data_IF_900963202903
#
_entry.id   IF_900963202903
#
_cell.length_a   1.000
_cell.length_b   1.000
_cell.length_c   1.000
_cell.angle_alpha   90.00
_cell.angle_beta   90.00
_cell.angle_gamma   90.00
#
_symmetry.space_group_name_H-M   'P 1'
#
loop_
_entity.id
_entity.type
_entity.pdbx_description
1 polymer ?
#
# COMPACT_ATOMS: atom_id res chain seq x y z
N UNK A 1 3.93 13.70 -1.02
CA UNK A 1 3.16 13.57 -1.97
C UNK A 1 3.43 13.03 -3.22
N UNK A 2 2.45 11.61 -3.26
CA UNK A 2 2.57 10.57 -3.98
C UNK A 2 1.24 10.36 -4.71
N UNK A 3 1.32 9.62 -5.85
CA UNK A 3 0.68 9.32 -7.08
C UNK A 3 0.03 7.97 -7.59
N UNK A 4 -1.09 7.41 -7.58
CA UNK A 4 -1.26 5.96 -7.75
C UNK A 4 -2.01 6.26 -9.33
N UNK A 5 -1.38 6.13 -10.48
CA UNK A 5 -2.64 5.92 -11.52
C UNK A 5 -3.60 4.87 -11.91
N UNK A 6 -4.65 5.25 -11.92
CA UNK A 6 -5.66 4.08 -11.63
C UNK A 6 -6.53 4.05 -13.54
N UNK A 7 -6.23 2.89 -14.10
CA UNK A 7 -6.97 2.62 -15.52
C UNK A 7 -6.21 1.25 -15.78
N UNK A 8 -6.20 1.29 -17.65
CA UNK A 8 -5.90 0.27 -17.69
C UNK A 8 -4.25 -0.36 -17.82
N UNK A 9 -3.81 -0.66 -17.94
CA UNK A 9 -2.19 -1.19 -18.02
C UNK A 9 -1.35 -0.22 -18.54
N UNK A 10 -1.59 -0.20 -20.33
CA UNK A 10 -1.27 0.43 -20.84
C UNK A 10 -1.31 1.95 -20.13
N UNK A 11 -2.39 2.28 -20.10
CA UNK A 11 -2.23 3.70 -19.47
C UNK A 11 -1.71 4.20 -18.10
N UNK A 12 -1.84 3.20 -17.50
CA UNK A 12 -0.87 3.41 -15.95
C UNK A 12 1.15 3.66 -16.37
N UNK A 13 1.02 2.77 -17.33
CA UNK A 13 2.50 2.56 -17.89
C UNK A 13 2.72 3.60 -18.69
N UNK A 14 2.18 4.62 -19.47
CA UNK A 14 1.96 5.76 -20.40
C UNK A 14 2.41 6.98 -18.98
N UNK A 15 1.35 6.74 -17.83
CA UNK A 15 1.52 8.11 -17.37
C UNK A 15 3.19 7.82 -16.08
N UNK A 16 3.42 6.50 -16.06
CA UNK A 16 4.63 6.47 -15.26
C UNK A 16 5.70 6.67 -16.64
N UNK A 17 5.53 6.61 -17.60
CA UNK A 17 6.91 6.87 -18.28
C UNK A 17 6.89 8.27 -18.80
N UNK A 18 5.42 9.19 -19.40
CA UNK A 18 5.17 10.40 -19.78
C UNK A 18 5.12 11.45 -18.70
N UNK A 19 4.70 10.87 -17.41
CA UNK A 19 4.61 11.64 -16.50
C UNK A 19 3.44 12.80 -16.71
N UNK A 20 2.30 12.40 -17.58
CA UNK A 20 1.63 13.35 -17.68
C UNK A 20 -0.09 12.37 -17.51
N UNK A 21 -0.83 12.73 -17.34
CA UNK A 21 -2.83 11.75 -16.90
C UNK A 21 -2.81 11.20 -17.68
N UNK A 22 -2.86 12.35 -18.88
CA UNK A 22 -3.65 11.89 -20.62
C UNK A 22 -2.80 11.40 -21.40
N UNK A 23 -1.28 11.06 -21.45
CA UNK A 23 -0.71 10.84 -21.87
C UNK A 23 0.28 11.93 -23.30
N UNK A 24 -0.70 12.52 -23.60
CA UNK A 24 -0.14 14.03 -24.55
C UNK A 24 0.38 15.37 -24.09
N UNK A 25 -0.83 15.77 -22.77
CA UNK A 25 -0.98 17.14 -23.01
C UNK A 25 -1.21 17.89 -21.76
N UNK A 26 -1.04 18.73 -20.93
CA UNK A 26 -1.69 19.45 -19.61
C UNK A 26 -0.26 19.79 -18.75
N UNK A 27 -0.24 19.54 -17.54
CA UNK A 27 0.51 19.92 -16.14
C UNK A 27 1.26 18.63 -16.11
N UNK A 28 2.49 18.95 -15.88
CA UNK A 28 3.46 17.47 -15.68
C UNK A 28 3.88 17.38 -14.72
N UNK A 29 3.66 16.32 -14.52
CA UNK A 29 3.72 16.10 -12.81
C UNK A 29 5.30 15.55 -12.50
N UNK A 30 5.83 17.01 -11.79
CA UNK A 30 6.93 17.61 -11.07
C UNK A 30 7.89 15.73 -10.74
N UNK A 31 9.02 16.17 -10.96
CA UNK A 31 9.72 14.71 -10.73
C UNK A 31 10.19 14.43 -9.07
N UNK A 32 9.94 15.70 -8.21
CA UNK A 32 10.19 15.63 -6.66
C UNK A 32 8.76 14.62 -6.61
N UNK A 33 7.77 14.43 -7.46
CA UNK A 33 6.57 13.78 -7.19
C UNK A 33 7.09 12.25 -7.39
N UNK A 34 6.55 11.32 -6.43
CA UNK A 34 6.61 9.40 -6.64
C UNK A 34 5.48 9.55 -7.50
N UNK A 35 5.30 8.14 -8.12
CA UNK A 35 4.31 8.11 -9.12
C UNK A 35 4.92 6.37 -9.00
N UNK A 36 3.63 5.68 -8.26
CA UNK A 36 3.42 4.09 -8.33
C UNK A 36 3.78 3.61 -9.01
N UNK A 37 4.45 2.73 -9.29
CA UNK A 37 4.23 1.23 -10.33
C UNK A 37 3.67 0.45 -10.38
N UNK A 38 3.45 -0.34 -11.49
CA UNK A 38 2.79 -1.61 -11.25
C UNK A 38 3.54 -2.58 -10.30
N UNK A 39 2.65 -3.03 -9.21
CA UNK A 39 3.15 -4.07 -8.15
C UNK A 39 3.70 -3.32 -6.76
N UNK A 40 4.15 -2.10 -6.92
CA UNK A 40 4.13 -1.01 -6.23
C UNK A 40 3.61 -0.50 -5.08
N UNK A 41 3.43 -0.78 -3.99
CA UNK A 41 2.70 -0.27 -2.57
C UNK A 41 2.88 0.72 -2.29
N UNK A 42 1.98 2.18 -2.25
CA UNK A 42 2.76 3.20 -1.53
C UNK A 42 1.87 3.44 -0.39
N UNK A 43 2.49 3.97 1.07
CA UNK A 43 1.80 3.79 2.30
C UNK A 43 0.93 5.55 2.54
N UNK A 44 -0.27 5.06 2.50
CA UNK A 44 -1.19 6.21 2.41
C UNK A 44 -2.04 6.31 3.77
N UNK A 45 -1.85 7.31 4.82
CA UNK A 45 -2.89 7.40 5.80
C UNK A 45 -2.74 6.44 6.68
N UNK A 46 -2.07 4.98 6.90
CA UNK A 46 -2.25 4.04 7.15
C UNK A 46 -2.76 2.66 6.44
N UNK A 47 -2.75 2.99 5.00
CA UNK A 47 -3.07 2.03 4.13
C UNK A 47 -1.91 1.29 3.18
N UNK A 48 -1.58 0.39 3.05
CA UNK A 48 -0.45 0.22 1.65
C UNK A 48 -1.19 0.16 0.32
N UNK A 49 -1.52 0.86 -0.60
CA UNK A 49 -2.05 1.23 -1.80
C UNK A 49 -1.22 0.74 -2.76
N UNK A 50 -1.47 0.38 -3.84
CA UNK A 50 -1.10 0.17 -5.32
C UNK A 50 -1.91 -0.85 -6.36
N UNK A 51 -1.65 -0.83 -7.56
CA UNK A 51 -1.90 -1.22 -8.44
C UNK A 51 -1.17 -3.03 -8.43
N UNK A 52 -2.15 -4.01 -8.40
CA UNK A 52 -1.96 -5.50 -8.26
C UNK A 52 -0.95 -6.09 -7.56
N UNK A 53 -1.13 -4.93 -6.24
CA UNK A 53 -0.50 -5.58 -4.83
C UNK A 53 -0.78 -6.90 -3.71
N UNK A 54 0.22 -7.33 -3.43
CA UNK A 54 -0.64 -8.52 -2.61
C UNK A 54 -1.24 -7.68 -1.28
N UNK A 55 -2.43 -7.65 -1.70
CA UNK A 55 -3.62 -7.79 0.02
C UNK A 55 -3.22 -8.17 1.46
N UNK A 56 -2.30 -9.27 1.22
CA UNK A 56 -2.46 -10.03 2.42
C UNK A 56 -1.33 -9.07 3.46
N UNK A 57 -0.52 -8.46 2.91
CA UNK A 57 0.86 -8.12 3.60
C UNK A 57 0.47 -6.68 4.69
N UNK A 58 -0.53 -5.78 5.08
CA UNK A 58 -0.82 -5.21 5.72
C UNK A 58 -1.00 -5.79 7.15
N UNK A 59 -1.50 -6.69 7.28
CA UNK A 59 -2.35 -7.50 8.57
C UNK A 59 -1.41 -8.44 8.69
N UNK A 60 -0.93 -9.56 7.82
CA UNK A 60 -0.14 -10.25 8.31
C UNK A 60 0.79 -10.05 9.38
N UNK A 61 1.60 -9.02 9.62
CA UNK A 61 2.38 -8.39 11.12
C UNK A 61 1.45 -8.53 12.44
N UNK A 62 -0.18 -7.64 12.12
CA UNK A 62 -0.77 -7.37 13.08
C UNK A 62 -1.43 -8.45 13.46
N UNK A 63 -1.75 -9.82 12.80
CA UNK A 63 -2.28 -10.94 12.68
C UNK A 63 -1.35 -11.87 14.26
N UNK A 64 -0.24 -11.75 13.52
CA UNK A 64 1.15 -12.34 13.97
C UNK A 64 1.04 -12.02 15.58
N UNK A 65 1.52 -10.63 15.39
CA UNK A 65 1.11 -10.26 17.14
C UNK A 65 -0.10 -10.44 17.69
N UNK A 66 -1.19 -10.11 17.36
CA UNK A 66 -2.18 -10.76 18.31
C UNK A 66 -2.08 -12.34 19.08
N UNK A 67 -1.66 -13.45 17.87
CA UNK A 67 -1.80 -14.51 17.61
C UNK A 67 -0.34 -15.10 18.97
N UNK A 68 0.62 -14.21 18.89
CA UNK A 68 1.59 -14.40 20.42
C UNK A 68 1.49 -13.70 21.10
N UNK A 69 0.21 -12.76 21.39
CA UNK A 69 0.16 -12.05 22.30
C UNK A 69 -0.91 -13.03 23.07
N UNK A 70 -1.86 -13.36 22.59
CA UNK A 70 -2.67 -14.51 22.59
C UNK A 70 -2.17 -15.56 23.29
N UNK A 71 -1.25 -16.38 22.91
CA UNK A 71 -0.67 -17.76 23.13
C UNK A 71 0.20 -17.50 24.60
N UNK A 72 0.67 -16.09 24.94
CA UNK A 72 1.94 -15.52 26.20
C UNK A 72 0.20 -15.56 26.89
N UNK A 73 -1.00 -15.18 26.74
CA UNK A 73 -1.79 -15.00 28.10
C UNK A 73 -2.29 -16.62 28.25
N UNK A 74 -2.95 -17.26 27.36
CA UNK A 74 -2.98 -18.72 27.82
C UNK A 74 -2.17 -19.48 28.76
N UNK A 75 -0.36 -19.19 28.02
CA UNK A 75 0.37 -19.69 28.83
C UNK A 75 0.28 -19.80 30.91
N UNK A 76 -0.28 -18.00 30.70
CA UNK A 76 -0.16 -16.87 32.09
C UNK A 76 -1.61 -17.68 32.82
N UNK A 77 -2.36 -17.80 31.85
CA UNK A 77 -3.60 -18.50 32.87
C UNK A 77 -4.16 -17.19 33.48
N UNK A 78 -4.48 -15.83 32.95
CA UNK A 78 -4.66 -14.93 33.75
C UNK A 78 -6.69 -14.63 34.08
N UNK A 79 -6.75 -14.33 35.50
CA UNK A 79 -8.05 -14.58 35.56
C UNK A 79 -8.79 -13.03 35.27
N UNK A 80 -10.22 -13.00 35.64
CA UNK A 80 -10.38 -11.77 35.12
C UNK A 80 -10.07 -10.57 36.19
N UNK A 81 -9.64 -11.20 37.54
CA UNK A 81 -8.77 -10.08 38.48
C UNK A 81 -7.27 -9.71 38.13
N UNK A 82 -6.98 -10.86 36.75
CA UNK A 82 -5.30 -10.33 36.56
C UNK A 82 -4.54 -12.11 37.02
#
# INVERSE_FOLDING_TARGET
>A
TEIVPIGTPAHRENVCQKRYLNGQDGTQIPNHIKIAQEGEAIRTLGALIGNNISQLTPWTKVIEKIDASLARWEQSRPTMEG
#
